data_IF_406198300024
#
_entry.id   IF_406198300024
#
_cell.length_a   1.000
_cell.length_b   1.000
_cell.length_c   1.000
_cell.angle_alpha   90.00
_cell.angle_beta   90.00
_cell.angle_gamma   90.00
#
_symmetry.space_group_name_H-M   'P 1'
#
loop_
_entity.id
_entity.type
_entity.pdbx_description
1 polymer ?
#
# COMPACT_ATOMS: atom_id res chain seq x y z
N UNK A 1 -5.58 -24.96 -18.73
CA UNK A 1 -5.41 -24.21 -19.12
C UNK A 1 -5.64 -23.43 -18.91
N UNK A 2 -5.82 -23.15 -18.40
CA UNK A 2 -5.64 -22.37 -18.49
C UNK A 2 -5.66 -21.40 -18.72
N UNK A 3 -5.07 -21.46 -18.17
CA UNK A 3 -4.88 -20.71 -17.96
C UNK A 3 -4.80 -19.94 -18.35
N UNK A 4 -4.95 -20.05 -18.61
CA UNK A 4 -4.57 -18.86 -18.75
C UNK A 4 -4.37 -18.33 -18.59
N UNK A 5 -4.29 -18.43 -18.60
CA UNK A 5 -4.39 -18.26 -18.94
C UNK A 5 -4.55 -17.00 -18.74
N UNK A 6 -4.63 -16.96 -18.44
CA UNK A 6 -4.39 -16.31 -18.56
C UNK A 6 -3.53 -15.71 -18.44
N UNK A 7 -3.11 -15.48 -18.45
CA UNK A 7 -2.41 -14.42 -19.05
C UNK A 7 -2.66 -13.56 -19.20
N UNK A 8 -2.78 -13.89 -19.48
CA UNK A 8 -2.53 -13.09 -19.94
C UNK A 8 -2.94 -12.09 -19.61
N UNK A 9 -3.43 -12.21 -19.90
CA UNK A 9 -3.98 -10.99 -19.49
C UNK A 9 -3.96 -10.63 -18.20
N UNK A 10 -2.75 -10.12 -18.07
CA UNK A 10 -2.46 -9.92 -17.02
C UNK A 10 -2.25 -8.24 -17.15
N UNK A 11 -2.81 -7.19 -17.36
CA UNK A 11 -2.94 -5.86 -17.73
C UNK A 11 -2.25 -5.31 -16.32
N UNK A 12 -0.77 -5.11 -16.58
CA UNK A 12 -0.15 -4.18 -15.51
C UNK A 12 0.06 -2.86 -15.58
N UNK A 13 -1.06 -2.09 -14.55
CA UNK A 13 -0.90 -1.04 -14.30
C UNK A 13 -0.15 -0.18 -13.22
N UNK A 14 0.01 1.06 -13.42
CA UNK A 14 1.20 1.98 -12.00
C UNK A 14 -0.07 2.69 -11.64
N UNK A 15 0.09 2.42 -10.24
CA UNK A 15 -0.08 2.50 -8.82
C UNK A 15 0.11 3.26 -8.16
N UNK A 16 -0.14 4.20 -7.19
CA UNK A 16 0.76 5.38 -6.40
C UNK A 16 0.21 4.73 -4.76
N UNK A 17 0.51 4.13 -3.73
CA UNK A 17 -0.32 3.96 -2.60
C UNK A 17 0.66 4.68 -1.76
N UNK A 18 -0.39 5.09 -0.99
CA UNK A 18 -0.09 6.09 -0.01
C UNK A 18 -0.71 5.37 1.54
N UNK A 19 -0.48 5.16 2.59
CA UNK A 19 -0.80 5.16 3.67
C UNK A 19 -0.22 5.02 4.53
N UNK A 20 -0.89 5.65 6.12
CA UNK A 20 -0.49 5.83 7.21
C UNK A 20 -0.82 5.12 7.98
N UNK A 21 0.51 5.29 9.20
CA UNK A 21 0.40 4.48 10.22
C UNK A 21 0.47 5.20 11.64
N UNK A 22 -0.09 4.37 12.26
CA UNK A 22 -0.53 5.41 13.77
C UNK A 22 0.72 5.86 14.36
N UNK A 23 0.91 6.62 15.12
CA UNK A 23 2.23 7.54 15.64
C UNK A 23 2.74 6.47 16.61
N UNK A 24 1.49 5.76 17.29
CA UNK A 24 2.25 5.48 18.57
C UNK A 24 2.49 4.36 18.70
N UNK A 25 3.20 4.03 17.40
CA UNK A 25 3.50 2.35 17.04
C UNK A 25 5.27 2.52 17.41
N UNK A 26 5.67 1.57 17.73
CA UNK A 26 7.16 0.67 17.51
C UNK A 26 7.58 0.88 16.76
N UNK A 27 9.19 1.09 16.65
CA UNK A 27 9.50 1.56 15.38
C UNK A 27 9.63 0.02 14.53
N UNK A 28 10.25 -0.95 15.28
CA UNK A 28 9.99 -2.35 15.12
C UNK A 28 8.80 -3.18 14.45
N UNK A 29 7.82 -2.72 14.98
CA UNK A 29 6.69 -2.81 14.70
C UNK A 29 6.15 -2.21 13.17
N UNK A 30 6.65 -1.01 13.53
CA UNK A 30 6.28 -0.52 11.97
C UNK A 30 7.39 -0.48 11.28
N UNK A 31 8.07 -1.00 11.28
CA UNK A 31 9.43 -1.99 10.12
C UNK A 31 8.40 -3.56 9.49
N UNK A 32 7.80 -3.68 10.47
CA UNK A 32 7.81 -5.27 10.61
C UNK A 32 6.63 -4.73 9.40
N UNK A 33 5.67 -3.52 9.99
CA UNK A 33 4.16 -3.59 8.85
C UNK A 33 4.49 -3.08 7.82
N UNK A 34 5.36 -2.26 7.55
CA UNK A 34 5.84 -1.72 5.92
C UNK A 34 6.42 -3.34 5.27
N UNK A 35 7.12 -4.14 5.59
CA UNK A 35 7.83 -4.91 4.93
C UNK A 35 6.47 -5.98 4.43
N UNK A 36 5.33 -6.30 5.91
CA UNK A 36 4.88 -7.60 5.47
C UNK A 36 3.68 -6.73 4.04
N UNK A 37 3.17 -5.32 4.10
CA UNK A 37 2.35 -5.19 3.29
C UNK A 37 3.20 -4.70 1.74
N UNK A 38 4.42 -4.62 1.45
CA UNK A 38 5.37 -4.67 0.50
C UNK A 38 5.28 -6.34 0.37
N UNK A 39 4.98 -7.46 1.15
CA UNK A 39 5.23 -8.53 1.08
C UNK A 39 3.63 -9.33 -0.10
N UNK A 40 3.08 -8.39 0.91
CA UNK A 40 1.60 -8.64 -0.11
C UNK A 40 1.31 -7.98 -1.30
N UNK A 41 2.06 -7.35 -1.83
CA UNK A 41 1.67 -6.99 -3.12
C UNK A 41 2.97 -7.77 -3.70
N UNK A 42 4.04 -8.02 -3.37
CA UNK A 42 4.70 -8.96 -4.76
C UNK A 42 4.16 -10.30 -4.51
N UNK A 43 3.68 -10.84 -3.14
CA UNK A 43 3.02 -12.01 -3.71
C UNK A 43 1.59 -11.93 -4.13
N UNK A 44 1.55 -11.15 -4.45
CA UNK A 44 0.06 -11.02 -5.56
C UNK A 44 0.84 -10.27 -7.42
N UNK A 45 1.91 -10.43 -7.61
CA UNK A 45 2.21 -10.28 -8.54
C UNK A 45 2.91 -8.28 -8.66
N UNK A 46 2.82 -8.07 -8.26
CA UNK A 46 3.24 -6.32 -8.15
C UNK A 46 4.77 -6.09 -8.76
N UNK A 47 5.31 -5.14 -8.79
CA UNK A 47 7.08 -5.19 -8.53
C UNK A 47 6.27 -3.91 -8.43
N UNK A 48 7.45 -3.74 -7.17
CA UNK A 48 7.64 -2.32 -5.97
C UNK A 48 8.82 -1.97 -7.13
N UNK A 49 8.15 -0.44 -7.70
CA UNK A 49 9.15 0.59 -8.52
C UNK A 49 9.82 1.34 -7.76
N UNK A 50 9.33 1.56 -6.53
CA UNK A 50 9.45 2.48 -5.95
C UNK A 50 8.94 2.87 -4.07
N UNK A 51 9.40 2.72 -3.38
CA UNK A 51 9.07 2.89 -1.73
C UNK A 51 9.52 4.09 -1.46
N UNK A 52 8.89 4.81 -1.04
CA UNK A 52 9.59 6.03 0.00
C UNK A 52 8.96 5.75 1.57
N UNK A 53 9.60 6.57 2.53
CA UNK A 53 8.90 6.83 3.84
C UNK A 53 9.08 8.08 4.33
N UNK A 54 8.35 8.69 4.37
CA UNK A 54 8.26 10.38 4.45
C UNK A 54 7.97 10.95 5.75
N UNK A 55 8.05 9.79 7.07
CA UNK A 55 7.94 10.04 7.71
C UNK A 55 6.65 10.58 8.53
N UNK A 56 7.03 10.99 10.04
CA UNK A 56 5.85 11.45 10.90
C UNK A 56 5.12 12.69 10.44
N UNK A 57 4.46 13.00 9.56
CA UNK A 57 3.80 14.48 9.30
C UNK A 57 2.21 14.57 10.66
N UNK A 58 1.69 15.81 10.32
CA UNK A 58 0.46 16.20 10.93
C UNK A 58 -0.01 16.26 9.68
N UNK A 59 -1.21 15.37 10.41
CA UNK A 59 -2.52 15.67 9.26
C UNK A 59 -3.09 16.71 9.33
N UNK A 60 -3.86 16.52 8.26
CA UNK A 60 -4.97 17.49 7.78
C UNK A 60 -6.19 17.91 8.74
N UNK A 61 -6.62 16.57 9.56
CA UNK A 61 -7.60 16.62 10.31
C UNK A 61 -7.45 15.68 11.22
N UNK A 62 -7.94 15.21 12.24
CA UNK A 62 -7.61 14.30 13.10
C UNK A 62 -8.52 12.93 12.51
N UNK A 63 -7.88 11.66 12.80
CA UNK A 63 -8.35 10.69 11.50
C UNK A 63 -8.23 9.66 12.76
N UNK A 64 -9.42 8.93 13.67
CA UNK A 64 -9.75 8.03 14.33
C UNK A 64 -8.59 8.37 15.69
N UNK A 65 -8.81 10.00 16.17
CA UNK A 65 -8.50 10.47 17.41
C UNK A 65 -6.62 10.71 17.09
N UNK A 66 -6.21 10.46 16.11
CA UNK A 66 -4.51 10.33 15.68
C UNK A 66 -4.37 12.48 15.14
N UNK A 67 -3.60 12.61 15.63
CA UNK A 67 -3.40 14.20 14.58
C UNK A 67 -2.24 13.94 13.80
N UNK A 68 -1.05 12.95 13.88
CA UNK A 68 -0.04 12.98 13.27
C UNK A 68 -0.15 11.53 12.87
N UNK A 69 0.68 10.85 11.84
CA UNK A 69 0.87 9.54 11.56
C UNK A 69 2.17 9.38 10.81
N UNK A 70 2.80 8.10 10.23
CA UNK A 70 4.00 7.51 9.46
C UNK A 70 3.43 8.07 7.92
N UNK A 71 3.91 8.52 6.85
CA UNK A 71 3.90 8.51 5.48
C UNK A 71 4.31 7.35 4.99
N UNK A 72 3.83 6.58 4.46
CA UNK A 72 4.31 5.45 3.54
C UNK A 72 4.34 5.91 2.10
N UNK A 73 4.75 5.78 0.88
CA UNK A 73 4.83 5.81 0.16
C UNK A 73 4.98 4.88 -1.21
N UNK A 74 4.55 4.01 -1.64
CA UNK A 74 4.60 2.88 -2.67
C UNK A 74 4.04 2.92 -3.91
N UNK A 75 5.04 3.16 -5.31
CA UNK A 75 5.00 3.14 -6.58
C UNK A 75 5.14 1.84 -7.02
N UNK A 76 3.96 1.14 -7.53
CA UNK A 76 3.39 -0.20 -8.14
C UNK A 76 3.67 -0.69 -9.61
N UNK A 77 4.11 -1.41 -10.32
CA UNK A 77 3.15 -1.80 -11.08
C UNK A 77 2.45 -3.33 -10.94
N UNK A 78 1.03 -3.36 -11.27
CA UNK A 78 0.62 -4.34 -10.45
C UNK A 78 -0.96 -4.83 -11.45
N UNK A 79 -1.22 -5.66 -11.44
CA UNK A 79 -2.90 -5.47 -12.18
C UNK A 79 -3.36 -5.57 -10.81
N UNK A 80 -4.76 -5.54 -10.90
CA UNK A 80 -6.03 -4.98 -10.62
C UNK A 80 -6.15 -5.45 -8.52
N UNK A 81 -5.87 -7.03 -8.83
CA UNK A 81 -5.84 -7.92 -7.39
C UNK A 81 -5.11 -7.83 -6.63
N UNK A 82 -3.83 -7.32 -7.40
CA UNK A 82 -2.78 -6.98 -5.73
C UNK A 82 -3.31 -5.77 -5.36
N UNK A 83 -3.73 -4.71 -5.93
CA UNK A 83 -3.96 -3.39 -5.02
C UNK A 83 -5.52 -3.94 -4.13
N UNK A 84 -6.13 -4.84 -4.75
CA UNK A 84 -7.72 -4.98 -4.07
C UNK A 84 -7.05 -5.92 -2.69
N UNK A 85 -6.35 -6.95 -2.81
CA UNK A 85 -6.04 -7.00 -1.57
C UNK A 85 -5.13 -6.79 -0.67
N UNK A 86 -4.51 -5.64 -1.23
CA UNK A 86 -3.96 -4.94 -0.35
C UNK A 86 -4.58 -3.74 0.27
N UNK A 87 -5.70 -3.29 -0.47
CA UNK A 87 -7.09 -2.47 0.07
C UNK A 87 -7.52 -3.28 1.20
N UNK A 88 -8.01 -4.50 1.19
CA UNK A 88 -8.47 -5.31 2.03
C UNK A 88 -7.83 -5.55 3.30
N UNK A 89 -6.45 -5.72 2.97
CA UNK A 89 -5.93 -6.09 4.55
C UNK A 89 -5.33 -4.72 5.39
N UNK A 90 -5.59 -3.87 4.50
CA UNK A 90 -5.01 -2.56 4.87
C UNK A 90 -6.16 -2.31 5.59
N UNK A 91 -7.44 -1.87 5.57
CA UNK A 91 -8.80 -1.68 6.31
C UNK A 91 -9.23 -2.41 7.74
N UNK A 92 -8.76 -3.31 7.48
CA UNK A 92 -8.90 -4.73 8.69
C UNK A 92 -7.33 -4.39 9.57
N UNK A 93 -6.43 -3.71 8.91
CA UNK A 93 -5.47 -3.44 10.14
C UNK A 93 -5.41 -2.39 10.84
N UNK A 94 -5.05 -2.31 12.38
CA UNK A 94 -5.70 -1.31 13.60
C UNK A 94 -4.21 -0.46 13.29
N UNK A 95 -3.34 -1.06 12.57
CA UNK A 95 -2.02 0.39 12.64
C UNK A 95 -1.97 1.30 11.55
N UNK A 96 -2.85 0.39 10.64
CA UNK A 96 -3.03 1.79 9.36
C UNK A 96 -3.79 2.65 9.20
N UNK A 97 -3.94 4.05 9.80
CA UNK A 97 -5.20 4.72 10.26
C UNK A 97 -5.53 5.07 8.65
N UNK A 98 -5.16 5.10 7.73
CA UNK A 98 -5.82 5.52 6.50
C UNK A 98 -5.34 5.14 5.31
N UNK A 99 -5.71 4.70 4.27
CA UNK A 99 -4.82 4.27 3.03
C UNK A 99 -5.40 4.79 1.49
N UNK A 100 -4.51 5.32 0.44
CA UNK A 100 -5.24 5.93 -0.47
C UNK A 100 -4.37 5.20 -1.98
N UNK A 101 -5.00 5.28 -2.70
CA UNK A 101 -4.57 4.24 -3.75
C UNK A 101 -5.08 5.59 -5.24
N UNK A 102 -3.71 5.47 -6.25
CA UNK A 102 -4.13 6.15 -7.36
C UNK A 102 -3.49 5.41 -8.31
N UNK A 103 -4.16 5.80 -9.38
CA UNK A 103 -4.03 4.60 -10.57
C UNK A 103 -3.45 5.87 -11.48
N UNK A 104 -1.87 5.34 -12.20
CA UNK A 104 -1.22 6.83 -12.84
C UNK A 104 -2.25 5.91 -14.01
N UNK A 105 -2.59 7.16 -14.98
CA UNK A 105 -2.83 6.93 -15.99
C UNK A 105 -1.97 7.32 -17.46
N UNK A 106 -1.17 6.54 -18.17
CA UNK A 106 -0.37 6.45 -19.09
C UNK A 106 -0.98 7.57 -19.82
N UNK A 107 -0.10 8.23 -20.90
CA UNK A 107 -0.27 9.18 -21.46
C UNK A 107 -0.07 8.84 -23.08
#
# INVERSE_FOLDING_TARGET
MGRLDQKEVKVMKKYEIMYIIRPNIEDEAKKALVERFNAILTDNGAELAEAKEWGKRRLAYEINDFRDGYYQLVKINAAPVAVEEFSRLAKINEDIIRHIVVKEEAK
#
